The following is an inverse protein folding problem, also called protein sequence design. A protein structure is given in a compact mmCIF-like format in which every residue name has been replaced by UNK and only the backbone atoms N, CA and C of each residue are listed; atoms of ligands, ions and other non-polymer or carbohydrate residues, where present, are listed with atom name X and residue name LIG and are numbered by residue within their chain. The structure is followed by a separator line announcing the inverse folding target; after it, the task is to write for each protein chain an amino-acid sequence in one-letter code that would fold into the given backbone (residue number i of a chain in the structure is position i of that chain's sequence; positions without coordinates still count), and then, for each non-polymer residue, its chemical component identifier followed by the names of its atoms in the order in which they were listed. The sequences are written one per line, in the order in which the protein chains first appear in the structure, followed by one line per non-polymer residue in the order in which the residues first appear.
data_IF_963853301824
#
_entry.id   IF_963853301824
#
_cell.length_a   1.000
_cell.length_b   1.000
_cell.length_c   1.000
_cell.angle_alpha   90.00
_cell.angle_beta   90.00
_cell.angle_gamma   90.00
#
_symmetry.space_group_name_H-M   'P 1'
#
loop_
_entity.id
_entity.type
_entity.pdbx_description
1 polymer ?
#
# COMPACT_ATOMS: atom_id res chain seq x y z
N UNK A 1 3.06 17.44 -7.31
CA UNK A 1 4.12 16.40 -7.27
C UNK A 1 3.91 15.94 -5.68
N UNK A 2 3.43 14.60 -5.57
CA UNK A 2 3.42 13.86 -4.27
C UNK A 2 4.67 13.88 -3.57
N UNK A 3 5.02 13.99 -1.96
CA UNK A 3 5.76 13.29 -1.16
C UNK A 3 6.26 11.62 -1.89
N UNK A 4 7.50 11.53 -1.95
CA UNK A 4 7.79 10.30 -2.47
C UNK A 4 8.43 9.40 -1.01
N UNK A 5 7.55 8.51 -0.74
CA UNK A 5 7.78 7.85 0.81
C UNK A 5 7.87 6.12 0.55
N UNK A 6 8.60 5.82 1.19
CA UNK A 6 9.44 4.69 1.32
C UNK A 6 9.06 3.53 2.24
N UNK A 7 7.99 2.75 2.55
CA UNK A 7 7.49 1.76 3.88
C UNK A 7 8.02 0.17 3.60
N UNK A 8 8.94 0.28 4.60
CA UNK A 8 9.66 -1.45 4.81
C UNK A 8 9.27 -2.16 5.77
N UNK A 9 8.72 -2.97 5.42
CA UNK A 9 7.48 -3.94 5.73
C UNK A 9 5.76 -3.76 5.46
N UNK A 10 5.59 -4.49 4.22
CA UNK A 10 4.51 -4.38 3.38
C UNK A 10 3.40 -5.36 4.07
N UNK A 11 3.19 -6.32 5.29
CA UNK A 11 2.49 -6.50 6.26
C UNK A 11 1.09 -5.50 6.37
N UNK A 12 0.17 -6.67 7.19
CA UNK A 12 -1.17 -5.87 7.53
C UNK A 12 -0.85 -4.10 7.63
N UNK A 13 -0.15 -3.73 8.72
CA UNK A 13 -0.55 -2.25 8.67
C UNK A 13 0.57 -1.73 8.01
N UNK A 14 1.25 -1.89 7.41
CA UNK A 14 2.22 -1.64 6.52
C UNK A 14 1.56 -1.00 5.14
N UNK A 15 0.81 -2.03 4.77
CA UNK A 15 0.08 -2.07 3.67
C UNK A 15 -1.13 -1.58 3.95
N UNK A 16 -1.63 -1.43 4.73
CA UNK A 16 -3.19 -0.16 5.38
C UNK A 16 -2.68 1.06 5.46
N UNK A 17 -1.48 1.48 6.04
CA UNK A 17 -0.55 2.99 5.86
C UNK A 17 -0.49 3.33 4.77
N UNK A 18 0.34 2.24 4.29
CA UNK A 18 0.73 3.13 2.51
C UNK A 18 -0.48 3.07 1.66
N UNK A 19 -1.28 2.20 1.97
CA UNK A 19 -2.60 2.17 1.00
C UNK A 19 -3.36 3.46 0.96
N UNK A 20 -3.69 4.31 2.37
CA UNK A 20 -4.08 5.45 2.68
C UNK A 20 -3.27 6.71 2.34
N UNK A 21 -1.71 6.44 2.41
CA UNK A 21 -0.80 7.61 1.86
C UNK A 21 -1.13 7.25 0.30
N UNK A 22 -1.31 6.39 -0.55
CA UNK A 22 -1.50 6.60 -1.90
C UNK A 22 -2.79 6.88 -2.45
N UNK A 23 -3.78 6.74 -1.28
CA UNK A 23 -5.02 7.27 -1.84
C UNK A 23 -5.00 8.94 -1.71
N UNK A 24 -4.17 9.34 -0.87
CA UNK A 24 -3.73 10.71 -0.74
C UNK A 24 -3.70 11.30 -1.84
N UNK A 25 -2.55 10.93 -2.74
CA UNK A 25 -2.13 11.46 -3.46
C UNK A 25 -0.74 11.09 -3.12
N UNK A 26 0.05 10.74 -2.42
CA UNK A 26 0.88 10.22 -2.22
C UNK A 26 1.86 9.40 -2.96
N UNK A 27 3.42 9.52 -4.00
CA UNK A 27 4.31 8.32 -4.19
C UNK A 27 4.65 7.53 -3.37
N UNK A 28 4.28 6.58 -3.31
CA UNK A 28 3.98 5.47 -1.53
C UNK A 28 5.19 4.55 -2.32
N UNK A 29 6.19 3.51 -1.79
CA UNK A 29 6.81 2.63 -1.86
C UNK A 29 6.60 1.57 -1.03
N UNK A 30 6.26 0.26 -1.44
CA UNK A 30 6.20 -0.49 -0.14
C UNK A 30 7.35 -1.49 -0.63
N UNK A 31 7.97 -1.99 0.65
CA UNK A 31 9.25 -2.79 0.84
C UNK A 31 8.91 -4.32 1.88
N UNK A 32 9.44 -5.22 1.38
CA UNK A 32 8.82 -5.99 2.16
C UNK A 32 9.72 -7.56 1.69
N UNK A 33 10.15 -8.46 2.36
CA UNK A 33 10.88 -9.52 1.69
C UNK A 33 10.01 -10.83 1.58
N UNK A 34 9.03 -10.92 1.61
CA UNK A 34 7.78 -11.61 1.41
C UNK A 34 8.01 -11.13 -0.31
N UNK A 35 8.61 -12.27 -1.14
CA UNK A 35 8.18 -11.89 -2.67
C UNK A 35 6.87 -12.55 -3.12
N UNK A 36 5.84 -13.24 -2.74
CA UNK A 36 4.39 -13.53 -2.80
C UNK A 36 3.74 -12.51 -2.76
N UNK A 37 4.12 -11.70 -1.60
CA UNK A 37 3.11 -10.70 -1.45
C UNK A 37 3.72 -9.50 -2.00
N UNK A 38 4.43 -9.39 -2.42
CA UNK A 38 5.13 -8.31 -3.08
C UNK A 38 4.37 -8.40 -4.87
N UNK A 39 4.70 -9.49 -5.35
CA UNK A 39 4.06 -9.88 -6.60
C UNK A 39 2.40 -9.70 -6.24
N UNK A 40 1.80 -10.10 -5.38
CA UNK A 40 0.29 -10.23 -5.31
C UNK A 40 0.19 -8.84 -5.53
N UNK A 41 0.73 -7.96 -4.80
CA UNK A 41 0.24 -6.07 -4.29
C UNK A 41 0.74 -5.56 -5.39
N UNK A 42 1.77 -5.81 -6.52
CA UNK A 42 1.99 -5.35 -7.99
C UNK A 42 1.14 -5.50 -9.19
N UNK A 43 0.49 -6.90 -8.43
CA UNK A 43 -0.53 -7.64 -9.64
C UNK A 43 -1.70 -6.85 -9.55
N UNK A 44 -2.47 -6.94 -8.16
CA UNK A 44 -4.14 -6.94 -8.10
C UNK A 44 -4.03 -5.37 -7.23
N UNK A 45 -2.97 -4.89 -6.77
CA UNK A 45 -3.22 -3.35 -5.60
C UNK A 45 -3.57 -4.03 -4.35
N UNK A 46 -3.86 -2.79 -3.43
CA UNK A 46 -3.94 -3.32 -1.74
C UNK A 46 -6.12 -3.20 -1.71
N UNK A 47 -6.60 -4.05 -1.55
CA UNK A 47 -7.99 -3.85 -0.80
C UNK A 47 -7.93 -3.48 0.55
N UNK A 48 -8.39 -2.10 1.02
CA UNK A 48 -8.72 -1.75 2.25
C UNK A 48 -10.15 -1.72 2.59
N UNK A 49 -10.35 -2.66 3.47
CA UNK A 49 -11.34 -2.79 4.30
C UNK A 49 -11.20 -2.33 6.48
N UNK A 50 -12.15 -1.71 6.26
CA UNK A 50 -12.20 -1.22 8.05
C UNK A 50 -13.47 -0.10 8.15
N UNK A 51 -13.41 0.65 9.19
CA UNK A 51 -14.19 1.36 9.37
C UNK A 51 -14.80 2.99 8.96
N UNK A 52 -14.34 2.81 7.51
CA UNK A 52 -14.06 3.84 6.69
C UNK A 52 -14.90 2.86 5.29
N UNK A 53 -14.86 3.86 4.00
CA UNK A 53 -15.84 3.19 3.20
C UNK A 53 -14.48 2.64 2.22
N UNK A 54 -14.76 1.10 1.70
CA UNK A 54 -13.75 0.16 1.39
C UNK A 54 -13.47 0.93 0.07
N UNK A 55 -12.09 0.89 -0.34
CA UNK A 55 -11.22 1.31 -1.37
C UNK A 55 -9.97 0.27 -1.89
N UNK A 56 -9.64 0.71 -3.21
CA UNK A 56 -8.27 0.02 -3.94
C UNK A 56 -6.97 0.81 -3.77
N UNK A 57 -5.89 0.39 -3.31
CA UNK A 57 -5.15 1.54 -3.64
C UNK A 57 -3.82 0.47 -4.19
N UNK A 58 -2.94 1.68 -4.87
CA UNK A 58 -1.77 1.27 -5.70
C UNK A 58 -1.12 1.74 -5.85
N UNK A 59 0.13 1.69 -4.39
CA UNK A 59 1.07 2.03 -4.14
C UNK A 59 1.95 1.92 -5.02
#
# INVERSE_FOLDING_TARGET
MGKKLLFIGAGAIGSYLGAFLSRAGHDVTLVDSWADQVETIRERGISVTGPHEPFEARP
#
